data_IF_035639433631
#
_entry.id   IF_035639433631
#
_cell.length_a   1.000
_cell.length_b   1.000
_cell.length_c   1.000
_cell.angle_alpha   90.00
_cell.angle_beta   90.00
_cell.angle_gamma   90.00
#
_symmetry.space_group_name_H-M   'P 1'
#
loop_
_entity.id
_entity.type
_entity.pdbx_description
1 polymer ?
#
# COMPACT_ATOMS: atom_id res chain seq x y z
N UNK A 1 -17.72 14.12 18.80
CA UNK A 1 -18.10 15.01 18.07
C UNK A 1 -16.27 14.76 17.16
N UNK A 2 -15.04 14.30 17.59
CA UNK A 2 -14.18 14.23 16.85
C UNK A 2 -14.33 12.71 16.53
N UNK A 3 -14.52 11.58 17.36
CA UNK A 3 -14.78 10.45 16.78
C UNK A 3 -15.45 10.03 15.50
N UNK A 4 -16.75 10.89 15.43
CA UNK A 4 -17.46 10.83 13.66
C UNK A 4 -16.90 11.47 13.27
N UNK A 5 -15.94 12.93 12.92
CA UNK A 5 -15.27 13.00 12.25
C UNK A 5 -13.83 12.27 11.91
N UNK A 6 -13.25 11.77 12.52
CA UNK A 6 -12.12 10.44 12.20
C UNK A 6 -12.91 9.11 11.79
N UNK A 7 -14.17 9.10 11.83
CA UNK A 7 -14.29 7.76 11.23
C UNK A 7 -15.32 8.38 10.13
N UNK A 8 -15.61 9.35 9.38
CA UNK A 8 -16.36 10.09 8.53
C UNK A 8 -14.82 10.22 7.67
N UNK A 9 -13.59 10.67 8.17
CA UNK A 9 -12.65 10.71 7.30
C UNK A 9 -12.22 9.46 7.01
N UNK A 10 -12.11 8.56 7.40
CA UNK A 10 -11.21 7.05 7.30
C UNK A 10 -12.35 6.18 6.30
N UNK A 11 -13.66 6.80 6.21
CA UNK A 11 -14.65 6.23 5.59
C UNK A 11 -13.88 6.97 3.95
N UNK A 12 -13.83 8.31 4.41
CA UNK A 12 -13.74 9.23 2.86
C UNK A 12 -12.65 8.37 2.25
N UNK A 13 -11.16 8.42 3.17
CA UNK A 13 -10.00 8.06 2.55
C UNK A 13 -10.35 6.84 1.96
N UNK A 14 -11.28 5.69 2.33
CA UNK A 14 -10.99 4.32 1.72
C UNK A 14 -11.96 4.11 0.64
N UNK A 15 -13.46 5.22 0.44
CA UNK A 15 -14.04 4.98 -0.63
C UNK A 15 -12.99 5.70 -1.91
N UNK A 16 -12.40 6.27 -1.73
CA UNK A 16 -11.46 7.37 -2.60
C UNK A 16 -10.35 6.56 -3.55
N UNK A 17 -9.93 5.10 -2.50
CA UNK A 17 -9.21 3.66 -3.39
C UNK A 17 -10.01 3.08 -4.42
N UNK A 18 -11.37 2.92 -4.58
CA UNK A 18 -12.22 2.73 -5.66
C UNK A 18 -12.28 2.48 -6.87
N UNK A 19 -11.91 4.10 -6.98
CA UNK A 19 -12.25 5.05 -7.82
C UNK A 19 -10.90 5.49 -8.44
N UNK A 20 -9.55 4.67 -8.31
CA UNK A 20 -8.34 4.70 -8.76
C UNK A 20 -8.46 3.33 -9.73
N UNK A 21 -8.96 3.47 -11.14
CA UNK A 21 -7.84 2.47 -11.84
C UNK A 21 -6.77 2.79 -12.11
N UNK A 22 -6.29 1.47 -11.56
CA UNK A 22 -5.00 1.21 -11.57
C UNK A 22 -4.35 1.88 -12.35
N UNK A 23 -3.46 2.86 -11.97
CA UNK A 23 -2.23 3.81 -13.23
C UNK A 23 -1.16 3.06 -13.38
N UNK A 24 -1.40 1.53 -13.52
CA UNK A 24 -0.74 0.77 -14.14
C UNK A 24 -1.26 0.27 -15.53
N UNK A 25 -1.98 1.13 -15.95
CA UNK A 25 -3.15 0.77 -17.14
C UNK A 25 -1.53 1.27 -18.39
N UNK A 26 -1.04 2.37 -18.07
CA UNK A 26 -0.17 2.74 -19.04
C UNK A 26 0.94 2.04 -18.66
N UNK A 27 1.34 1.89 -17.60
CA UNK A 27 2.74 1.05 -17.14
C UNK A 27 2.82 -0.56 -17.62
N UNK A 28 1.74 -1.00 -18.13
CA UNK A 28 1.10 -2.45 -18.32
C UNK A 28 1.12 -2.40 -19.69
N UNK A 29 0.97 -1.33 -20.32
CA UNK A 29 1.12 -1.29 -22.44
C UNK A 29 2.25 -0.86 -22.36
N UNK A 30 3.39 -0.04 -22.13
CA UNK A 30 4.44 0.00 -22.18
C UNK A 30 5.21 -1.23 -22.38
N UNK A 31 4.87 -1.80 -21.24
CA UNK A 31 6.27 -3.37 -20.86
C UNK A 31 5.52 -4.70 -21.38
N UNK A 32 4.47 -4.74 -22.16
CA UNK A 32 3.61 -5.70 -22.91
C UNK A 32 4.41 -4.69 -24.23
N UNK A 33 4.59 -3.89 -24.59
CA UNK A 33 5.21 -3.11 -25.95
C UNK A 33 6.71 -3.68 -26.37
N UNK A 34 7.51 -3.36 -24.80
CA UNK A 34 8.83 -3.76 -25.00
C UNK A 34 9.21 -5.58 -24.99
N UNK A 35 8.24 -6.04 -24.01
CA UNK A 35 8.22 -7.19 -24.01
C UNK A 35 8.08 -7.87 -25.69
N UNK A 36 7.17 -7.70 -26.15
CA UNK A 36 6.65 -7.71 -27.76
C UNK A 36 7.68 -7.57 -28.64
N UNK A 37 8.56 -6.66 -28.52
CA UNK A 37 9.80 -5.76 -29.39
C UNK A 37 10.76 -6.89 -29.18
N UNK A 38 10.78 -7.75 -28.36
CA UNK A 38 12.06 -8.50 -27.80
C UNK A 38 13.20 -8.10 -26.54
N UNK A 39 12.47 -7.08 -25.93
CA UNK A 39 13.47 -5.94 -24.86
C UNK A 39 12.92 -7.07 -23.69
N UNK A 40 14.06 -7.05 -22.74
CA UNK A 40 13.32 -7.68 -21.52
C UNK A 40 12.79 -6.58 -20.27
N UNK A 41 13.14 -5.22 -20.95
CA UNK A 41 13.16 -4.21 -19.53
C UNK A 41 11.80 -3.73 -18.88
N UNK A 42 11.00 -5.01 -19.30
CA UNK A 42 9.38 -4.90 -18.67
C UNK A 42 9.24 -6.38 -17.61
N UNK A 43 10.22 -7.16 -17.79
CA UNK A 43 10.51 -8.55 -17.27
C UNK A 43 10.04 -8.57 -15.79
N UNK A 44 9.39 -8.50 -14.66
CA UNK A 44 9.49 -8.63 -13.63
C UNK A 44 8.89 -7.29 -12.54
N UNK A 45 7.78 -6.23 -13.37
CA UNK A 45 7.83 -4.89 -12.90
C UNK A 45 6.72 -5.33 -12.05
N UNK A 46 5.78 -6.49 -12.17
CA UNK A 46 5.07 -6.66 -11.14
C UNK A 46 5.33 -6.96 -9.75
N UNK A 47 6.32 -8.04 -9.45
CA UNK A 47 6.90 -8.61 -8.72
C UNK A 47 7.72 -7.06 -7.82
N UNK A 48 8.17 -6.03 -8.94
CA UNK A 48 8.73 -5.11 -8.17
C UNK A 48 7.33 -4.15 -7.57
N UNK A 49 6.39 -3.60 -8.44
CA UNK A 49 5.33 -2.99 -7.99
C UNK A 49 4.84 -3.69 -6.24
N UNK A 50 4.77 -5.05 -6.05
CA UNK A 50 4.50 -5.73 -4.88
C UNK A 50 5.14 -5.27 -3.94
N UNK A 51 6.69 -6.01 -4.13
CA UNK A 51 7.55 -5.73 -3.48
C UNK A 51 7.53 -4.20 -2.70
N UNK A 52 7.30 -2.91 -3.38
CA UNK A 52 7.38 -1.86 -2.81
C UNK A 52 6.05 -1.74 -2.58
N UNK A 53 4.86 -1.49 -2.53
CA UNK A 53 3.39 -1.84 -1.61
C UNK A 53 3.50 -2.31 -0.70
N UNK A 54 3.96 -3.58 -0.23
CA UNK A 54 4.64 -3.96 1.09
C UNK A 54 5.09 -3.41 1.84
N UNK A 55 6.09 -2.66 1.45
CA UNK A 55 6.58 -1.75 2.59
C UNK A 55 5.72 -0.74 3.54
N UNK A 56 4.71 -0.33 3.02
CA UNK A 56 3.92 0.48 4.19
C UNK A 56 2.82 -0.33 5.31
N UNK A 57 2.53 -1.58 4.71
CA UNK A 57 2.31 -2.42 5.53
C UNK A 57 3.14 -2.98 6.12
N UNK A 58 3.93 -3.66 6.21
CA UNK A 58 4.83 -4.10 7.38
C UNK A 58 5.83 -2.70 8.04
N UNK A 59 5.62 -1.63 7.83
CA UNK A 59 6.24 -0.24 8.87
C UNK A 59 4.79 -0.32 9.40
N UNK A 60 3.28 -0.59 9.27
CA UNK A 60 2.42 -0.04 9.93
C UNK A 60 2.35 -1.00 11.70
N UNK A 61 2.44 -2.37 10.70
CA UNK A 61 2.64 -3.72 11.57
C UNK A 61 3.70 -3.69 12.37
N UNK A 62 5.26 -3.85 12.01
CA UNK A 62 6.18 -2.87 13.02
C UNK A 62 6.02 -2.46 14.22
N UNK A 63 5.43 -0.85 13.15
CA UNK A 63 4.95 0.13 14.47
C UNK A 63 3.85 -0.36 15.59
N UNK A 64 2.83 -0.67 15.16
CA UNK A 64 2.01 -1.10 16.03
C UNK A 64 2.18 -2.18 16.90
N UNK A 65 2.91 -3.93 16.34
CA UNK A 65 3.26 -4.55 17.17
C UNK A 65 4.28 -3.22 18.55
N UNK A 66 5.10 -2.79 17.78
CA UNK A 66 5.79 -2.10 18.99
C UNK A 66 5.29 -1.14 20.01
N UNK A 67 4.11 -0.77 19.71
CA UNK A 67 3.30 0.59 20.27
C UNK A 67 2.83 -0.66 21.51
N UNK A 68 1.71 -1.45 20.81
CA UNK A 68 1.34 -2.50 21.69
C UNK A 68 2.13 -3.16 23.36
N UNK A 69 3.76 -3.53 22.60
CA UNK A 69 4.37 -4.20 23.53
C UNK A 69 4.56 -2.81 24.61
N UNK A 70 5.13 -1.81 23.99
CA UNK A 70 5.02 -0.76 25.27
C UNK A 70 3.93 -0.37 26.10
N UNK A 71 2.96 -0.57 25.59
CA UNK A 71 1.43 -0.06 26.65
C UNK A 71 1.49 -1.34 27.38
N UNK A 72 1.40 -2.20 26.55
CA UNK A 72 1.22 -3.06 28.04
C UNK A 72 2.72 -3.50 28.90
N UNK A 73 3.58 -3.16 28.81
CA UNK A 73 4.63 -2.45 29.92
C UNK A 73 4.46 -1.77 30.78
N UNK A 74 3.84 -0.49 30.03
CA UNK A 74 3.25 0.84 31.38
C UNK A 74 2.21 -0.10 31.90
N UNK A 75 1.15 -0.47 31.39
CA UNK A 75 0.00 -1.12 32.34
C UNK A 75 0.46 -2.54 33.49
N UNK A 76 1.69 -3.09 32.97
CA UNK A 76 1.95 -3.73 34.27
C UNK A 76 2.69 -3.54 35.59
N UNK A 77 3.16 -1.92 35.49
CA UNK A 77 4.50 -1.37 35.96
C UNK A 77 3.68 -0.32 36.99
#
# INVERSE_FOLDING_TARGET
MIKIKLFSLVILMTCMNFASNAQCAMCKAVVEANLESGDTKGAGLNDGILFLMAMPYIAVLIFGVFYYIQKQKKLSA
#
